data_IF_012841080161
#
_entry.id   IF_012841080161
#
_cell.length_a   1.000
_cell.length_b   1.000
_cell.length_c   1.000
_cell.angle_alpha   90.00
_cell.angle_beta   90.00
_cell.angle_gamma   90.00
#
_symmetry.space_group_name_H-M   'P 1'
#
loop_
_entity.id
_entity.type
_entity.pdbx_description
1 polymer ?
#
# COMPACT_ATOMS: atom_id res chain seq x y z
N UNK A 1 5.15 12.98 -2.58
CA UNK A 1 4.24 11.38 -2.97
C UNK A 1 3.07 11.00 -1.74
N UNK A 2 3.20 11.41 -0.29
CA UNK A 2 2.19 11.22 0.39
C UNK A 2 1.16 11.87 -0.03
N UNK A 3 1.49 13.25 0.51
CA UNK A 3 -0.04 14.23 -0.20
C UNK A 3 -0.60 14.20 -1.43
N UNK A 4 -0.30 12.74 -2.47
CA UNK A 4 -1.46 12.47 -3.77
C UNK A 4 -2.10 11.81 -3.52
N UNK A 5 -1.67 10.83 -2.52
CA UNK A 5 -2.23 9.47 -2.16
C UNK A 5 -4.02 9.85 -1.17
N UNK A 6 -3.65 10.93 -0.70
CA UNK A 6 -5.05 11.51 -0.11
C UNK A 6 -4.57 10.66 1.53
N UNK A 7 -3.71 9.91 2.29
CA UNK A 7 -3.80 9.32 3.12
C UNK A 7 -2.77 10.71 4.14
N UNK A 8 -4.16 11.19 4.95
CA UNK A 8 -2.90 12.14 5.81
C UNK A 8 -2.40 11.60 7.17
N UNK A 9 -0.95 12.30 7.27
CA UNK A 9 -0.38 11.83 7.95
C UNK A 9 0.94 10.77 8.07
N UNK A 10 1.37 10.62 6.29
CA UNK A 10 2.16 9.48 6.37
C UNK A 10 3.60 9.86 7.03
N UNK A 11 3.70 8.65 7.14
CA UNK A 11 5.27 8.45 8.18
C UNK A 11 5.90 7.57 7.37
N UNK A 12 7.34 7.78 6.99
CA UNK A 12 8.00 7.00 6.23
C UNK A 12 8.34 5.99 7.38
N UNK A 13 8.12 4.59 6.72
CA UNK A 13 8.74 4.19 8.40
C UNK A 13 10.59 3.94 7.68
N UNK A 14 11.36 3.92 9.22
CA UNK A 14 12.66 3.56 8.90
C UNK A 14 13.22 2.12 8.88
N UNK A 15 12.34 1.20 8.83
CA UNK A 15 12.49 -0.24 9.38
C UNK A 15 12.10 -0.40 7.52
N UNK A 16 13.11 -1.52 7.84
CA UNK A 16 13.23 -2.61 5.88
C UNK A 16 12.31 -3.27 5.43
N UNK A 17 10.99 -2.64 5.11
CA UNK A 17 10.15 -4.20 4.13
C UNK A 17 11.02 -4.44 3.44
N UNK A 18 10.89 -6.07 3.09
CA UNK A 18 11.46 -6.68 2.21
C UNK A 18 10.77 -6.90 0.93
N UNK A 19 11.43 -6.18 0.05
CA UNK A 19 11.18 -5.77 -1.74
C UNK A 19 10.92 -4.63 -2.00
N UNK A 20 10.02 -3.90 -1.12
CA UNK A 20 9.71 -2.79 -1.24
C UNK A 20 11.00 -1.75 -0.82
N UNK A 21 11.04 -0.65 -2.05
CA UNK A 21 12.07 0.30 -1.95
C UNK A 21 12.16 1.09 -0.98
N UNK A 22 11.12 1.80 -0.85
CA UNK A 22 10.33 2.44 0.46
C UNK A 22 8.99 2.04 0.88
N UNK A 23 8.70 2.16 2.19
CA UNK A 23 7.46 1.97 3.06
C UNK A 23 6.74 2.82 3.88
N UNK A 24 6.09 2.99 4.49
CA UNK A 24 5.43 3.47 5.26
C UNK A 24 4.21 3.58 5.92
N UNK A 25 3.43 3.99 6.60
CA UNK A 25 2.14 3.87 6.91
C UNK A 25 1.42 6.11 7.26
N UNK A 26 0.17 5.62 7.37
CA UNK A 26 -0.78 6.82 7.52
C UNK A 26 -2.05 6.92 7.66
N UNK A 27 -3.01 7.54 7.40
CA UNK A 27 -4.59 7.36 7.81
C UNK A 27 -5.16 7.67 7.12
N UNK A 28 -6.30 7.42 6.55
CA UNK A 28 -6.89 7.48 5.66
C UNK A 28 -8.52 6.90 6.43
N UNK A 29 -9.33 8.35 6.94
CA UNK A 29 -10.55 8.18 7.28
C UNK A 29 -10.86 7.40 8.87
N UNK A 30 -9.53 7.97 9.51
CA UNK A 30 -9.08 7.12 10.48
C UNK A 30 -8.98 5.39 10.59
N UNK A 31 -8.42 5.12 9.53
CA UNK A 31 -8.45 3.27 9.58
C UNK A 31 -6.27 3.77 8.94
N UNK A 32 -5.81 2.91 9.27
CA UNK A 32 -4.51 2.31 8.85
C UNK A 32 -4.17 2.28 7.81
N UNK A 33 -3.25 2.97 7.03
CA UNK A 33 -2.95 3.00 5.73
C UNK A 33 -1.41 2.62 5.73
N UNK A 34 -1.14 1.32 4.98
CA UNK A 34 0.50 0.99 4.97
C UNK A 34 0.48 1.11 3.35
N UNK A 35 1.58 2.26 3.39
CA UNK A 35 2.17 1.88 1.37
C UNK A 35 3.46 1.94 1.48
N UNK A 36 3.29 0.95 -0.16
CA UNK A 36 4.55 0.23 -0.09
C UNK A 36 5.18 0.70 -1.86
N UNK A 37 6.08 1.36 -1.76
CA UNK A 37 6.84 1.58 -3.32
C UNK A 37 7.90 0.99 -3.60
N UNK A 38 7.84 -0.11 -4.38
CA UNK A 38 8.86 -0.84 -5.45
C UNK A 38 9.23 -0.40 -6.30
N UNK A 39 10.72 -0.72 -6.48
CA UNK A 39 11.73 -0.08 -7.49
C UNK A 39 11.21 -0.61 -9.18
N UNK A 40 10.66 -1.49 -9.21
CA UNK A 40 10.49 -2.57 -10.41
C UNK A 40 9.20 -3.48 -9.86
N UNK A 41 8.74 -3.74 -11.08
CA UNK A 41 7.43 -5.11 -10.81
C UNK A 41 8.15 -6.66 -10.61
N UNK A 42 9.32 -6.46 -10.47
CA UNK A 42 9.72 -8.44 -10.23
C UNK A 42 9.99 -8.13 -8.35
N UNK A 43 10.18 -6.83 -7.86
CA UNK A 43 10.03 -6.85 -6.69
C UNK A 43 8.36 -7.00 -6.04
N UNK A 44 8.17 -5.95 -6.38
CA UNK A 44 6.18 -6.02 -6.16
C UNK A 44 5.90 -7.76 -6.23
N UNK A 45 6.41 -8.75 -7.40
CA UNK A 45 5.24 -9.58 -7.40
C UNK A 45 6.25 -10.80 -6.43
N UNK A 46 7.39 -10.44 -5.74
CA UNK A 46 8.29 -11.36 -4.44
C UNK A 46 7.49 -10.70 -3.60
N UNK A 47 7.42 -9.33 -3.45
CA UNK A 47 6.14 -8.95 -2.18
C UNK A 47 4.85 -9.48 -2.38
N UNK A 48 3.96 -9.84 -3.44
CA UNK A 48 3.31 -10.31 -3.30
C UNK A 48 3.43 -11.70 -3.00
N UNK A 49 3.64 -12.81 -3.56
CA UNK A 49 4.28 -13.86 -3.02
C UNK A 49 4.62 -14.30 -1.56
N UNK A 50 5.06 -13.09 -1.07
CA UNK A 50 5.63 -13.30 0.28
C UNK A 50 4.07 -12.80 1.06
N UNK A 51 3.21 -11.39 1.00
CA UNK A 51 1.99 -11.34 1.95
C UNK A 51 0.88 -12.57 1.64
N UNK A 52 1.20 -13.13 0.31
CA UNK A 52 -0.11 -14.74 0.30
C UNK A 52 -0.02 -15.31 0.95
N UNK A 53 1.12 -15.74 1.89
CA UNK A 53 1.69 -16.42 2.99
C UNK A 53 0.90 -16.02 4.78
N UNK A 54 0.98 -14.76 4.48
CA UNK A 54 0.27 -13.92 5.68
C UNK A 54 -1.23 -14.15 5.54
N UNK A 55 -1.73 -14.79 4.13
CA UNK A 55 -3.13 -14.91 4.28
C UNK A 55 -3.98 -13.81 3.33
N UNK A 56 -3.00 -12.96 2.77
CA UNK A 56 -3.59 -11.45 2.32
C UNK A 56 -3.45 -11.87 1.15
N UNK A 57 -4.22 -11.25 0.02
CA UNK A 57 -4.66 -11.51 -1.23
C UNK A 57 -4.27 -10.08 -2.10
N UNK A 58 -4.33 -10.29 -3.10
CA UNK A 58 -4.19 -8.32 -3.94
C UNK A 58 -5.45 -8.29 -4.14
N UNK A 59 -6.60 -8.42 -4.00
CA UNK A 59 -8.16 -7.90 -4.22
C UNK A 59 -7.95 -7.03 -2.54
N UNK A 60 -7.33 -7.37 -1.76
CA UNK A 60 -7.30 -6.31 -0.44
C UNK A 60 -6.15 -5.36 -0.18
N UNK A 61 -5.70 -5.06 -1.73
CA UNK A 61 -4.71 -4.10 -2.11
C UNK A 61 -5.21 -3.16 -3.13
N UNK A 62 -4.29 -2.16 -3.18
CA UNK A 62 -4.68 -1.24 -3.93
C UNK A 62 -3.47 -0.92 -4.81
N UNK A 63 -2.99 -1.19 -5.64
CA UNK A 63 -1.93 -1.07 -6.73
C UNK A 63 -2.15 0.37 -7.44
N UNK A 64 -0.84 0.85 -7.58
CA UNK A 64 -0.97 2.26 -8.66
C UNK A 64 0.53 2.02 -9.04
N UNK A 65 0.52 1.68 -10.41
CA UNK A 65 1.83 1.32 -10.88
C UNK A 65 2.74 0.13 -10.05
N UNK A 66 3.32 0.90 -9.33
CA UNK A 66 4.37 0.45 -8.97
C UNK A 66 4.62 0.61 -6.97
N UNK A 67 3.08 1.29 -6.89
CA UNK A 67 2.72 1.47 -5.39
C UNK A 67 2.21 0.79 -4.93
N UNK A 68 1.52 0.13 -4.07
CA UNK A 68 0.49 -0.85 -3.65
C UNK A 68 0.64 0.03 -1.99
N UNK A 69 -0.97 -0.23 -2.06
CA UNK A 69 -1.81 0.37 -0.29
C UNK A 69 -2.62 -0.65 0.20
N UNK A 70 -2.06 -0.76 1.20
CA UNK A 70 -2.73 -1.80 1.76
C UNK A 70 -3.81 -1.33 3.01
N UNK A 71 -4.65 -1.70 3.36
CA UNK A 71 -5.52 -1.21 4.15
C UNK A 71 -6.57 -2.20 5.69
N UNK A 72 -6.04 -1.51 6.46
CA UNK A 72 -6.35 -2.12 7.86
C UNK A 72 -8.00 -2.55 7.47
N UNK A 73 -9.01 -1.73 7.33
CA UNK A 73 -10.41 -1.76 7.44
C UNK A 73 -10.64 -2.13 5.90
N UNK A 74 -10.86 -2.91 5.09
CA UNK A 74 -11.21 -3.15 4.05
C UNK A 74 -12.63 -2.99 3.25
N UNK A 75 -13.65 -2.04 3.97
CA UNK A 75 -14.45 -1.53 3.44
C UNK A 75 -13.77 -0.23 3.23
N UNK A 76 -13.22 0.57 3.20
CA UNK A 76 -12.68 1.37 3.12
C UNK A 76 -11.92 1.39 1.65
N UNK A 77 -11.24 -0.10 1.10
CA UNK A 77 -10.28 0.05 0.31
C UNK A 77 -11.20 0.61 -1.24
N UNK A 78 -12.18 0.41 -1.27
CA UNK A 78 -13.16 1.11 -2.81
C UNK A 78 -12.45 2.90 -2.39
N UNK A 79 -13.05 3.10 -1.57
CA UNK A 79 -12.36 4.79 -1.17
C UNK A 79 -11.13 5.18 -1.66
N UNK A 80 -10.33 4.34 -0.91
CA UNK A 80 -8.60 4.50 -1.29
C UNK A 80 -8.71 4.45 -2.85
N UNK A 81 -8.94 3.29 -3.69
CA UNK A 81 -9.09 3.26 -5.08
C UNK A 81 -9.59 4.27 -5.77
N UNK A 82 -10.70 4.89 -5.55
CA UNK A 82 -11.05 6.53 -6.36
C UNK A 82 -10.09 7.95 -6.15
N UNK A 83 -9.98 7.38 -4.56
CA UNK A 83 -8.77 8.72 -4.09
C UNK A 83 -7.46 8.51 -4.76
N UNK A 84 -6.78 7.23 -4.89
CA UNK A 84 -5.74 7.07 -5.63
C UNK A 84 -5.82 6.97 -7.33
N UNK A 85 -7.07 7.14 -7.79
CA UNK A 85 -7.57 6.89 -8.98
C UNK A 85 -6.99 6.27 -10.03
N UNK A 86 -7.51 4.72 -9.37
CA UNK A 86 -6.96 3.33 -9.50
C UNK A 86 -8.44 2.83 -9.94
N UNK A 87 -8.94 3.14 -11.10
CA UNK A 87 -10.67 2.20 -11.60
C UNK A 87 -10.21 0.72 -12.22
#
# INVERSE_FOLDING_TARGET
MASALGVGDYVQSSSVAPFAAQWGEGTYEGSRVQIYAFANEDDYVSFLEQIKQFGIVESQLVRTGLVVVSVDDQTKLAGVRTVLGVE
#
